data_IF_706196718367
#
_entry.id   IF_706196718367
#
_cell.length_a   1.000
_cell.length_b   1.000
_cell.length_c   1.000
_cell.angle_alpha   90.00
_cell.angle_beta   90.00
_cell.angle_gamma   90.00
#
_symmetry.space_group_name_H-M   'P 1'
#
loop_
_entity.id
_entity.type
_entity.pdbx_description
1 polymer ?
#
# COMPACT_ATOMS: atom_id res chain seq x y z
N UNK A 1 14.41 -5.92 -4.46
CA UNK A 1 13.11 -6.80 -3.24
C UNK A 1 14.03 -8.00 -2.35
N UNK A 2 14.19 -7.69 -0.76
CA UNK A 2 14.18 -8.38 -0.29
C UNK A 2 13.08 -9.16 0.65
N UNK A 3 13.70 -10.81 -0.02
CA UNK A 3 13.00 -11.79 0.24
C UNK A 3 12.66 -12.13 1.72
N UNK A 4 13.38 -12.06 2.09
CA UNK A 4 13.53 -12.48 4.02
C UNK A 4 11.74 -11.97 4.53
N UNK A 5 11.36 -11.04 4.14
CA UNK A 5 10.11 -10.65 4.96
C UNK A 5 9.17 -11.51 4.54
N UNK A 6 8.87 -12.50 3.80
CA UNK A 6 8.21 -13.53 3.75
C UNK A 6 7.88 -14.63 5.00
N UNK A 7 9.05 -15.15 5.47
CA UNK A 7 8.93 -15.84 6.63
C UNK A 7 7.95 -15.03 7.82
N UNK A 8 8.37 -13.99 8.16
CA UNK A 8 6.72 -13.46 9.13
C UNK A 8 5.56 -13.27 8.32
N UNK A 9 5.33 -13.07 6.65
CA UNK A 9 3.96 -12.75 6.36
C UNK A 9 3.44 -14.81 6.88
N UNK A 10 3.94 -15.48 6.48
CA UNK A 10 3.58 -17.10 6.34
C UNK A 10 3.81 -17.40 7.64
N UNK A 11 4.07 -17.38 8.87
CA UNK A 11 4.68 -17.13 10.12
C UNK A 11 3.08 -16.57 10.60
N UNK A 12 3.12 -15.65 9.80
CA UNK A 12 1.16 -14.76 10.56
C UNK A 12 0.13 -15.16 9.86
N UNK A 13 0.05 -16.49 9.40
CA UNK A 13 -0.95 -17.54 8.60
C UNK A 13 -1.16 -16.99 7.00
N UNK A 14 -0.19 -16.40 6.78
CA UNK A 14 -0.69 -15.92 4.66
C UNK A 14 -0.02 -17.41 4.34
N UNK A 15 -1.36 -17.48 3.33
CA UNK A 15 -1.24 -18.34 2.66
C UNK A 15 -1.32 -18.11 1.09
N UNK A 16 -0.60 -19.21 0.41
CA UNK A 16 -0.56 -18.89 -1.26
C UNK A 16 -2.34 -19.00 -1.31
N UNK A 17 -2.16 -18.54 -2.71
CA UNK A 17 -3.31 -18.65 -3.86
C UNK A 17 -3.15 -19.42 -5.03
N UNK A 18 -4.08 -20.48 -5.58
CA UNK A 18 -4.00 -21.37 -6.74
C UNK A 18 -5.59 -20.79 -7.13
N UNK A 19 -5.21 -21.05 -9.06
CA UNK A 19 -6.07 -20.78 -9.93
C UNK A 19 -6.19 -22.06 -10.56
N UNK A 20 -7.11 -22.43 -10.95
CA UNK A 20 -7.34 -23.86 -12.21
C UNK A 20 -8.14 -22.92 -13.22
N UNK A 21 -7.08 -23.24 -14.32
CA UNK A 21 -7.24 -22.67 -15.95
C UNK A 21 -8.06 -21.53 -15.82
N UNK A 22 -8.29 -21.18 -17.36
CA UNK A 22 -8.42 -19.74 -17.58
C UNK A 22 -9.60 -19.13 -17.02
N UNK A 23 -10.69 -19.72 -17.02
CA UNK A 23 -11.86 -18.85 -16.00
C UNK A 23 -12.11 -19.57 -14.63
N UNK A 24 -10.98 -20.18 -13.90
CA UNK A 24 -11.24 -19.98 -12.44
C UNK A 24 -10.67 -19.22 -11.85
N UNK A 25 -11.09 -19.04 -10.84
CA UNK A 25 -11.25 -18.25 -9.23
C UNK A 25 -9.69 -18.65 -8.51
N UNK A 26 -8.96 -17.48 -8.49
CA UNK A 26 -8.27 -17.47 -7.34
C UNK A 26 -8.48 -17.70 -5.86
N UNK A 27 -7.99 -18.84 -5.30
CA UNK A 27 -8.65 -19.36 -3.71
C UNK A 27 -7.10 -19.47 -3.14
N UNK A 28 -7.55 -19.47 -1.79
CA UNK A 28 -6.82 -19.40 -0.92
C UNK A 28 -6.64 -21.11 -0.64
N UNK A 29 -4.99 -21.51 -0.45
CA UNK A 29 -4.97 -23.17 -0.22
C UNK A 29 -5.45 -23.48 1.08
N UNK A 30 -6.11 -24.31 1.19
CA UNK A 30 -6.26 -24.60 2.60
C UNK A 30 -5.94 -25.20 3.48
N UNK A 31 -4.70 -25.82 2.86
CA UNK A 31 -3.57 -26.61 3.92
C UNK A 31 -2.72 -25.49 3.89
N UNK A 32 -2.32 -25.81 5.38
CA UNK A 32 -1.19 -24.94 6.07
C UNK A 32 0.18 -24.83 5.75
N UNK A 33 0.81 -23.99 5.13
CA UNK A 33 2.07 -23.93 4.16
C UNK A 33 2.72 -24.07 5.32
N UNK A 34 4.24 -25.32 5.25
CA UNK A 34 5.37 -24.97 5.79
C UNK A 34 6.36 -24.28 5.07
N UNK A 35 7.37 -24.18 6.03
CA UNK A 35 8.49 -22.80 5.49
C UNK A 35 9.10 -22.64 6.22
N UNK A 36 10.26 -22.70 5.93
CA UNK A 36 11.94 -23.00 6.29
C UNK A 36 13.06 -21.53 5.61
N UNK A 37 13.88 -21.33 6.25
CA UNK A 37 15.20 -20.27 5.79
C UNK A 37 16.22 -21.46 6.18
N UNK A 38 16.74 -21.41 4.78
CA UNK A 38 18.20 -21.95 4.70
C UNK A 38 18.99 -21.62 3.97
N UNK A 39 20.61 -20.83 4.40
CA UNK A 39 21.49 -20.50 3.75
C UNK A 39 20.73 -18.81 2.90
N UNK A 40 19.98 -17.90 3.87
CA UNK A 40 19.37 -16.94 3.54
C UNK A 40 18.38 -17.28 2.15
N UNK A 41 18.10 -18.71 1.88
CA UNK A 41 16.99 -18.29 0.65
C UNK A 41 15.91 -19.26 1.37
N UNK A 42 14.36 -18.63 1.09
CA UNK A 42 12.95 -18.91 1.84
C UNK A 42 12.26 -19.97 0.92
N UNK A 43 12.26 -21.05 1.36
CA UNK A 43 11.46 -22.10 1.10
C UNK A 43 9.93 -22.39 1.36
N UNK A 44 8.92 -22.78 0.94
CA UNK A 44 8.00 -22.67 1.15
C UNK A 44 7.61 -23.68 0.41
N UNK A 45 6.57 -25.01 1.14
CA UNK A 45 6.15 -26.27 0.71
C UNK A 45 4.44 -26.18 1.28
N UNK A 46 3.76 -26.47 0.18
CA UNK A 46 2.39 -26.59 0.13
C UNK A 46 1.73 -27.86 -0.33
N UNK A 47 0.22 -28.41 -0.02
CA UNK A 47 -0.57 -29.47 -0.49
C UNK A 47 -0.85 -28.72 -1.91
N UNK A 48 -0.68 -29.41 -2.98
CA UNK A 48 -2.11 -29.09 -3.56
C UNK A 48 -2.72 -30.38 -4.42
N UNK A 49 -3.44 -30.65 -4.71
CA UNK A 49 -4.34 -31.82 -5.67
C UNK A 49 -4.74 -31.09 -6.71
N UNK A 50 -4.45 -31.86 -7.67
CA UNK A 50 -4.37 -31.56 -9.08
C UNK A 50 -5.49 -31.93 -9.70
N UNK A 51 -5.92 -31.10 -10.40
CA UNK A 51 -7.21 -31.50 -11.60
C UNK A 51 -7.04 -32.87 -12.03
N UNK A 52 -7.88 -33.59 -12.34
CA UNK A 52 -8.12 -35.15 -12.95
C UNK A 52 -7.43 -34.63 -14.49
N UNK A 53 -7.80 -33.85 -15.22
CA UNK A 53 -7.75 -33.01 -16.51
C UNK A 53 -6.35 -32.94 -16.74
N UNK A 54 -5.27 -33.52 -17.59
CA UNK A 54 -3.88 -32.74 -17.29
C UNK A 54 -3.64 -31.49 -18.88
N UNK A 55 -4.37 -31.84 -19.35
CA UNK A 55 -4.78 -30.23 -20.15
C UNK A 55 -5.07 -29.13 -19.10
N UNK A 56 -5.54 -28.89 -18.30
CA UNK A 56 -6.19 -28.08 -17.09
C UNK A 56 -4.58 -27.03 -16.79
N UNK A 57 -4.24 -26.30 -16.95
CA UNK A 57 -3.10 -25.34 -16.46
C UNK A 57 -3.66 -25.01 -14.90
N UNK A 58 -2.88 -25.12 -14.05
CA UNK A 58 -2.80 -24.61 -12.60
C UNK A 58 -1.68 -23.55 -12.48
N UNK A 59 -2.21 -22.48 -12.16
CA UNK A 59 -1.61 -21.27 -11.65
C UNK A 59 -1.19 -20.97 -10.02
N UNK A 60 -0.49 -20.93 -9.56
CA UNK A 60 0.09 -20.67 -8.18
C UNK A 60 0.91 -19.13 -8.13
N UNK A 61 0.08 -18.63 -6.96
CA UNK A 61 0.84 -17.21 -6.61
C UNK A 61 0.88 -16.94 -5.05
N UNK A 62 1.94 -16.08 -4.67
CA UNK A 62 1.92 -15.71 -3.28
C UNK A 62 1.08 -14.90 -2.56
N UNK A 63 0.00 -14.77 -3.65
CA UNK A 63 -1.34 -13.82 -2.61
C UNK A 63 -1.95 -13.56 -4.03
N UNK A 64 -3.35 -12.94 -4.02
CA UNK A 64 -4.11 -12.43 -4.94
C UNK A 64 -3.80 -11.94 -6.13
N UNK A 65 -3.34 -12.12 -7.30
CA UNK A 65 -2.49 -11.04 -8.07
C UNK A 65 -3.44 -9.48 -8.51
N UNK A 66 -3.21 -8.53 -8.49
CA UNK A 66 -3.58 -7.57 -9.23
C UNK A 66 -3.02 -7.20 -10.38
N UNK A 67 -3.90 -7.40 -11.84
CA UNK A 67 -3.33 -6.61 -13.01
C UNK A 67 -3.21 -5.07 -12.99
N UNK A 68 -2.27 -4.79 -14.04
CA UNK A 68 -2.05 -3.13 -14.00
C UNK A 68 -3.63 -3.17 -15.41
N UNK A 69 -4.58 -3.61 -15.66
CA UNK A 69 -5.23 -3.43 -16.19
C UNK A 69 -6.79 -3.06 -15.27
N UNK A 70 -6.58 -3.72 -13.84
CA UNK A 70 -7.68 -3.82 -12.86
C UNK A 70 -7.08 -1.96 -11.72
N UNK A 71 -5.91 -1.90 -12.18
CA UNK A 71 -5.38 -0.57 -11.36
C UNK A 71 -5.43 0.44 -12.17
N UNK A 72 -5.92 0.51 -13.87
CA UNK A 72 -6.04 1.49 -14.56
C UNK A 72 -7.69 1.60 -14.20
N UNK A 73 -8.22 0.49 -14.25
CA UNK A 73 -10.10 0.34 -13.68
C UNK A 73 -9.89 1.38 -12.68
N UNK A 74 -9.69 0.95 -11.89
CA UNK A 74 -9.71 1.20 -10.17
C UNK A 74 -9.39 3.10 -10.45
N UNK A 75 -8.04 3.08 -11.09
CA UNK A 75 -7.67 4.83 -10.95
C UNK A 75 -8.78 5.51 -12.14
N UNK A 76 -9.26 5.20 -12.87
CA UNK A 76 -10.36 5.66 -14.03
C UNK A 76 -11.83 5.79 -12.93
N UNK A 77 -11.96 4.61 -12.52
CA UNK A 77 -13.03 5.22 -11.61
C UNK A 77 -13.01 6.09 -10.10
N UNK A 78 -11.35 6.28 -9.90
CA UNK A 78 -11.45 7.31 -8.77
C UNK A 78 -11.47 8.86 -9.54
N UNK A 79 -10.68 8.77 -11.07
CA UNK A 79 -10.96 10.27 -11.85
C UNK A 79 -12.37 10.18 -11.96
N UNK A 80 -13.29 9.78 -12.21
CA UNK A 80 -15.08 9.72 -12.26
C UNK A 80 -15.24 10.54 -11.33
N UNK A 81 -14.92 9.95 -9.45
CA UNK A 81 -15.82 10.05 -8.43
C UNK A 81 -14.70 11.32 -7.95
N UNK A 82 -13.49 11.80 -8.15
CA UNK A 82 -13.08 12.41 -7.59
C UNK A 82 -12.15 13.66 -8.22
N UNK A 83 -12.07 13.55 -9.53
CA UNK A 83 -12.03 14.61 -10.76
C UNK A 83 -12.61 15.74 -10.44
N UNK A 84 -11.97 16.66 -10.59
CA UNK A 84 -12.35 17.85 -10.12
C UNK A 84 -12.74 18.17 -11.45
N UNK A 85 -13.79 18.91 -11.88
CA UNK A 85 -14.04 19.48 -13.12
C UNK A 85 -12.83 20.02 -13.70
N UNK A 86 -12.73 20.15 -15.28
CA UNK A 86 -11.54 20.55 -16.11
C UNK A 86 -12.00 22.13 -15.70
N UNK A 87 -13.21 22.76 -15.49
CA UNK A 87 -13.32 24.09 -15.46
C UNK A 87 -12.59 24.73 -13.86
N UNK A 88 -12.83 23.87 -13.08
CA UNK A 88 -12.38 23.62 -11.43
C UNK A 88 -10.92 23.76 -11.47
N UNK A 89 -10.03 22.96 -12.18
CA UNK A 89 -8.80 22.36 -12.02
C UNK A 89 -8.10 23.76 -13.52
N UNK A 90 -8.91 24.29 -14.14
CA UNK A 90 -8.66 25.44 -15.27
C UNK A 90 -8.57 26.99 -13.58
N UNK A 91 -9.53 26.96 -13.57
CA UNK A 91 -9.50 27.71 -12.23
C UNK A 91 -8.78 27.55 -11.38
N UNK A 92 -8.17 26.89 -10.69
CA UNK A 92 -6.98 26.62 -9.71
C UNK A 92 -5.84 26.69 -10.16
N UNK A 93 -5.27 26.57 -11.58
CA UNK A 93 -4.35 26.47 -12.43
C UNK A 93 -4.27 28.51 -12.39
N UNK A 94 -5.21 28.73 -13.09
CA UNK A 94 -5.44 30.44 -12.99
C UNK A 94 -5.03 31.31 -11.41
N UNK A 95 -5.30 30.40 -10.73
CA UNK A 95 -5.62 31.33 -9.26
C UNK A 95 -4.22 30.98 -8.94
N UNK A 96 -3.47 29.68 -8.92
CA UNK A 96 -1.74 29.86 -8.53
C UNK A 96 -0.99 30.35 -9.40
N UNK A 97 -1.36 30.74 -10.59
CA UNK A 97 -0.52 31.61 -11.66
C UNK A 97 -0.60 32.75 -11.43
N UNK A 98 -1.98 33.51 -10.57
CA UNK A 98 -2.16 34.54 -10.58
C UNK A 98 -1.46 34.98 -9.28
N UNK A 99 -1.61 34.16 -8.42
CA UNK A 99 -0.19 34.07 -6.64
C UNK A 99 1.25 34.08 -7.29
N UNK A 100 1.13 33.46 -7.86
CA UNK A 100 2.77 33.57 -8.32
C UNK A 100 3.24 34.53 -8.95
N UNK A 101 2.79 35.16 -10.29
CA UNK A 101 2.47 36.53 -10.35
C UNK A 101 2.76 37.79 -9.73
N UNK A 102 1.41 37.58 -8.63
CA UNK A 102 1.83 38.67 -7.54
C UNK A 102 2.65 38.78 -6.66
N UNK A 103 3.07 37.60 -6.34
CA UNK A 103 4.32 37.08 -5.92
C UNK A 103 5.87 37.65 -6.30
N UNK A 104 5.85 37.63 -7.74
CA UNK A 104 6.95 37.64 -8.42
C UNK A 104 6.97 39.45 -8.83
N UNK A 105 6.15 40.22 -8.29
CA UNK A 105 6.30 41.37 -8.16
C UNK A 105 7.04 42.43 -7.16
N UNK A 106 7.16 41.28 -6.24
CA UNK A 106 8.06 41.89 -4.91
C UNK A 106 9.88 41.75 -5.71
N UNK A 107 10.23 42.65 -5.75
CA UNK A 107 11.61 42.60 -6.21
C UNK A 107 12.73 41.40 -5.69
N UNK A 108 13.79 41.70 -6.12
CA UNK A 108 14.59 40.16 -5.47
C UNK A 108 14.81 40.20 -4.41
N UNK A 109 14.18 38.95 -3.29
CA UNK A 109 14.43 38.91 -2.42
C UNK A 109 15.83 38.55 -1.74
N UNK A 110 16.31 39.33 -1.18
CA UNK A 110 17.69 39.34 -0.80
C UNK A 110 17.67 37.86 0.38
N UNK A 111 18.31 36.79 -0.64
CA UNK A 111 18.38 35.93 0.24
C UNK A 111 18.92 36.15 1.98
N UNK A 112 18.67 36.52 2.93
CA UNK A 112 18.80 36.64 4.37
C UNK A 112 18.56 35.40 4.93
N UNK A 113 20.34 34.55 4.81
CA UNK A 113 20.76 33.67 5.61
C UNK A 113 19.71 33.51 7.39
N UNK A 114 19.08 32.74 7.25
CA UNK A 114 19.02 32.35 8.76
C UNK A 114 20.26 32.15 9.55
N UNK A 115 19.74 32.91 10.88
CA UNK A 115 20.51 32.86 12.07
C UNK A 115 20.75 31.62 12.23
N UNK A 116 21.65 30.81 12.22
CA UNK A 116 21.98 29.65 12.77
C UNK A 116 22.16 29.90 14.52
N UNK A 117 20.59 29.60 15.24
CA UNK A 117 20.65 29.73 16.51
C UNK A 117 21.40 28.49 17.56
N UNK A 118 22.73 28.91 17.86
CA UNK A 118 23.63 27.93 18.35
C UNK A 118 22.59 28.71 19.94
N UNK A 119 22.11 27.69 20.60
CA UNK A 119 21.94 27.89 21.75
C UNK A 119 21.19 27.11 23.00
N UNK A 120 22.32 26.29 23.29
CA UNK A 120 22.24 25.32 24.66
C UNK A 120 21.35 25.89 26.07
N UNK A 121 20.21 25.45 26.20
CA UNK A 121 19.49 26.00 27.47
C UNK A 121 18.42 24.90 28.03
N UNK A 122 19.35 23.89 28.79
CA UNK A 122 18.75 23.21 29.75
C UNK A 122 17.08 23.43 29.91
N UNK A 123 16.37 22.56 29.42
CA UNK A 123 14.98 22.54 30.27
C UNK A 123 14.21 21.32 30.32
N UNK A 124 13.68 20.70 31.89
CA UNK A 124 13.38 19.47 31.90
C UNK A 124 12.20 19.13 31.04
N UNK A 125 11.90 18.46 30.63
CA UNK A 125 10.62 17.33 30.55
C UNK A 125 10.03 17.07 31.57
N UNK A 126 9.17 17.32 32.02
CA UNK A 126 8.56 16.35 33.08
C UNK A 126 7.23 15.56 32.00
N UNK A 127 7.81 14.25 32.29
CA UNK A 127 6.64 12.99 32.05
C UNK A 127 5.31 13.20 32.27
N UNK A 128 4.49 13.51 31.07
CA UNK A 128 3.12 13.16 31.61
C UNK A 128 2.19 12.28 30.75
N UNK A 129 2.58 11.10 31.41
CA UNK A 129 2.04 10.18 30.64
C UNK A 129 0.30 10.08 30.94
N UNK A 130 -0.42 10.07 29.38
CA UNK A 130 -1.90 10.69 29.58
C UNK A 130 -1.85 9.01 28.68
N UNK A 131 -2.45 7.90 29.23
CA UNK A 131 -2.71 6.42 28.76
C UNK A 131 -4.21 7.13 28.31
N UNK A 132 -4.11 6.39 26.82
CA UNK A 132 -5.38 6.76 26.23
C UNK A 132 -5.76 5.16 26.29
N UNK A 133 -7.00 5.24 26.98
CA UNK A 133 -7.16 3.89 26.98
C UNK A 133 -7.92 3.45 25.91
N UNK A 134 -7.27 2.63 24.20
CA UNK A 134 -8.48 2.09 23.27
C UNK A 134 -9.21 0.77 23.72
N UNK A 135 -10.11 0.91 23.48
CA UNK A 135 -11.10 -0.25 24.39
C UNK A 135 -11.62 -0.33 22.67
N UNK A 136 -11.66 -1.48 22.10
CA UNK A 136 -12.46 -1.95 20.79
C UNK A 136 -11.93 -2.13 19.37
N UNK A 137 -12.30 -3.47 19.02
CA UNK A 137 -11.58 -4.06 17.69
C UNK A 137 -12.43 -3.58 16.18
N UNK A 138 -12.12 -2.64 15.45
CA UNK A 138 -12.62 -2.18 14.49
C UNK A 138 -12.53 -3.33 13.35
N UNK A 139 -12.99 -3.63 13.24
CA UNK A 139 -13.52 -4.85 12.16
C UNK A 139 -12.95 -4.36 10.58
N UNK A 140 -12.13 -5.29 10.04
CA UNK A 140 -11.66 -4.71 8.73
C UNK A 140 -11.46 -5.71 7.74
N UNK A 141 -13.19 -6.33 8.27
CA UNK A 141 -13.28 -7.16 6.68
C UNK A 141 -15.20 -6.93 6.22
N UNK A 142 -14.96 -5.98 5.14
CA UNK A 142 -16.49 -5.38 4.81
C UNK A 142 -15.98 -5.05 3.54
N UNK A 143 -15.41 -5.49 2.51
CA UNK A 143 -15.14 -5.45 1.03
C UNK A 143 -15.20 -6.78 0.26
N UNK A 144 -15.76 -7.45 1.11
CA UNK A 144 -16.17 -8.83 0.49
C UNK A 144 -17.47 -9.60 0.49
N UNK A 145 -18.40 -8.50 -0.50
CA UNK A 145 -19.82 -9.11 -0.84
C UNK A 145 -20.75 -7.87 -1.81
N UNK A 146 -19.87 -8.18 -2.35
CA UNK A 146 -21.05 -8.45 -3.74
C UNK A 146 -20.43 -8.82 -5.32
#
# INVERSE_FOLDING_TARGET
MNLNKQAKLFSQGMHPVMKVGPGGRWERIKDKPSYAIANDVFFISFLHRAPESPETRTYYAFTFPFTYNELLEQLGNFDKRFGRHPFDMHQIAVEVAQRYDSSAAAGPVEVVSAPLVTGSKKGKLAKVAKTIERSGPESFDDTARD
#
